data_IF_854995931030
#
_entry.id   IF_854995931030
#
_cell.length_a   1.000
_cell.length_b   1.000
_cell.length_c   1.000
_cell.angle_alpha   90.00
_cell.angle_beta   90.00
_cell.angle_gamma   90.00
#
_symmetry.space_group_name_H-M   'P 1'
#
loop_
_entity.id
_entity.type
_entity.pdbx_description
1 polymer ?
#
# COMPACT_ATOMS: atom_id res chain seq x y z
N UNK A 1 2.03 -2.46 20.38
CA UNK A 1 1.23 -2.94 18.89
C UNK A 1 0.99 -1.39 18.12
N UNK A 2 1.79 -0.86 17.40
CA UNK A 2 2.24 0.28 16.52
C UNK A 2 1.19 0.04 15.59
N UNK A 3 -0.46 0.73 15.77
CA UNK A 3 -1.26 0.89 14.48
C UNK A 3 -0.57 2.29 13.23
N UNK A 4 -0.12 1.34 12.95
CA UNK A 4 0.19 2.42 11.34
C UNK A 4 -1.48 2.95 11.07
N UNK A 5 -1.62 3.87 11.49
CA UNK A 5 -2.53 4.99 10.29
C UNK A 5 -2.47 4.69 9.00
N UNK A 6 -3.55 4.26 8.94
CA UNK A 6 -3.31 3.98 7.16
C UNK A 6 -4.05 5.38 6.38
N UNK A 7 -3.84 6.18 6.99
CA UNK A 7 -3.83 7.75 6.52
C UNK A 7 -2.81 8.16 5.82
N UNK A 8 -1.89 7.56 5.52
CA UNK A 8 -0.73 8.09 4.92
C UNK A 8 -0.76 6.97 3.84
N UNK A 9 -0.96 6.19 3.29
CA UNK A 9 -1.28 5.24 1.75
C UNK A 9 -1.29 6.50 1.06
N UNK A 10 0.07 6.88 0.88
CA UNK A 10 0.24 8.13 -1.08
C UNK A 10 0.10 7.17 -2.14
N UNK A 11 -0.01 8.21 -3.25
CA UNK A 11 0.08 7.67 -4.05
C UNK A 11 1.72 7.31 -4.50
N UNK A 12 2.11 6.41 -4.75
CA UNK A 12 3.80 6.20 -5.14
C UNK A 12 4.73 4.77 -3.78
N UNK A 13 3.15 4.77 -3.10
CA UNK A 13 3.85 3.54 -2.09
C UNK A 13 3.53 2.44 -2.77
N UNK A 14 4.80 1.13 -2.30
CA UNK A 14 4.69 -0.15 -2.86
C UNK A 14 3.75 -1.10 -1.96
N UNK A 15 2.81 -1.97 -2.17
CA UNK A 15 2.21 -2.49 -1.90
C UNK A 15 2.26 -4.09 -2.25
N UNK A 16 1.86 -5.24 -1.23
CA UNK A 16 1.67 -6.85 -1.75
C UNK A 16 0.40 -6.77 -1.37
N UNK A 17 -0.09 -7.64 -2.72
CA UNK A 17 -1.70 -8.80 -2.73
C UNK A 17 -1.65 -9.67 -1.28
N UNK A 18 -2.54 -9.57 -0.27
CA UNK A 18 -1.98 -10.54 0.52
C UNK A 18 -2.81 -12.07 0.09
N UNK A 19 -3.60 -12.26 -1.03
CA UNK A 19 -3.70 -13.60 -1.70
C UNK A 19 -2.72 -13.58 -2.81
N UNK A 20 -1.68 -12.24 -3.33
CA UNK A 20 -0.55 -13.16 -4.35
C UNK A 20 0.02 -12.88 -3.90
N UNK A 21 1.57 -13.18 -4.47
CA UNK A 21 2.74 -12.75 -4.22
C UNK A 21 3.06 -11.86 -5.32
N UNK A 22 2.03 -10.93 -5.64
CA UNK A 22 2.24 -10.04 -6.93
C UNK A 22 2.43 -8.57 -6.02
N UNK A 23 3.57 -7.55 -6.52
CA UNK A 23 3.62 -6.46 -5.81
C UNK A 23 3.14 -5.11 -6.87
N UNK A 24 2.57 -4.02 -6.39
CA UNK A 24 2.37 -3.30 -7.21
C UNK A 24 2.73 -1.60 -6.52
N UNK A 25 2.42 -0.76 -7.41
CA UNK A 25 2.66 0.59 -6.69
C UNK A 25 0.82 1.24 -6.79
N UNK A 26 0.68 1.76 -5.36
CA UNK A 26 -0.35 2.86 -5.68
C UNK A 26 -0.42 4.03 -6.25
N UNK A 27 -1.28 3.95 -7.17
CA UNK A 27 -1.13 5.21 -8.71
C UNK A 27 -2.24 5.88 -7.92
N UNK A 28 -3.38 5.48 -7.73
CA UNK A 28 -4.34 6.66 -7.15
C UNK A 28 -5.15 6.05 -5.89
N UNK A 29 -5.56 7.00 -5.01
CA UNK A 29 -6.22 6.46 -3.65
C UNK A 29 -7.68 7.17 -3.99
N UNK A 30 -8.40 6.40 -3.72
CA UNK A 30 -10.22 6.60 -3.63
C UNK A 30 -10.65 6.32 -1.88
N UNK A 31 -11.44 7.76 -1.75
CA UNK A 31 -11.47 7.47 -0.20
C UNK A 31 -13.17 7.23 0.30
N UNK A 32 -13.82 6.98 -0.76
CA UNK A 32 -15.03 6.35 -0.31
C UNK A 32 -15.97 5.68 -1.85
N UNK A 33 -16.02 4.08 -1.43
CA UNK A 33 -15.20 3.23 -0.07
C UNK A 33 -13.92 3.49 -0.03
N UNK A 34 -13.17 3.37 1.12
CA UNK A 34 -11.21 3.22 0.67
C UNK A 34 -10.82 1.90 -0.16
N UNK A 35 -10.22 2.76 -1.45
CA UNK A 35 -9.86 1.60 -2.00
C UNK A 35 -8.39 2.27 -2.69
N UNK A 36 -7.59 1.11 -3.35
CA UNK A 36 -6.17 1.37 -3.79
C UNK A 36 -6.45 1.11 -5.27
N UNK A 37 -5.91 2.30 -5.86
CA UNK A 37 -5.41 1.40 -7.18
C UNK A 37 -3.91 1.24 -7.29
N UNK A 38 -3.45 -0.17 -7.57
CA UNK A 38 -2.12 -0.54 -7.81
C UNK A 38 -2.14 -0.72 -9.43
N UNK A 39 -0.87 -0.23 -9.96
CA UNK A 39 -0.19 -0.49 -11.01
C UNK A 39 0.73 -1.74 -10.84
N UNK A 40 0.87 -3.05 -11.29
CA UNK A 40 1.53 -3.75 -11.31
C UNK A 40 2.93 -3.44 -12.53
N UNK A 41 4.09 -4.32 -12.46
CA UNK A 41 4.83 -4.73 -13.41
C UNK A 41 4.87 -4.95 -14.73
N UNK A 42 4.05 -5.72 -14.84
CA UNK A 42 3.22 -5.86 -16.50
C UNK A 42 2.32 -5.16 -17.21
N UNK A 43 2.29 -3.82 -16.34
CA UNK A 43 1.80 -2.22 -16.78
C UNK A 43 0.12 -2.71 -16.82
N UNK A 44 -0.52 -3.36 -15.84
CA UNK A 44 -1.57 -3.82 -15.27
C UNK A 44 -1.91 -2.47 -14.21
N UNK A 45 -3.21 -2.70 -14.16
CA UNK A 45 -3.86 -1.98 -12.88
C UNK A 45 -5.06 -2.62 -12.62
N UNK A 46 -4.80 -2.79 -10.81
CA UNK A 46 -6.03 -3.64 -10.12
C UNK A 46 -6.52 -2.20 -8.80
N UNK A 47 -7.40 -2.43 -8.87
CA UNK A 47 -8.68 -1.24 -7.17
C UNK A 47 -7.93 -2.60 -6.58
N UNK A 48 -7.87 -2.32 -5.35
CA UNK A 48 -8.09 -3.44 -3.97
C UNK A 48 -8.23 -2.39 -2.77
N UNK A 49 -8.68 -3.06 -1.75
CA UNK A 49 -9.64 -2.83 -0.75
C UNK A 49 -7.93 -2.73 0.50
N UNK A 50 -8.39 -1.64 1.10
CA UNK A 50 -7.75 -1.59 2.55
C UNK A 50 -6.99 -3.24 3.29
N UNK A 51 -8.07 -3.99 3.35
CA UNK A 51 -7.85 -5.29 3.69
C UNK A 51 -7.33 -6.12 2.91
N UNK A 52 -7.10 -5.73 1.79
CA UNK A 52 -6.46 -6.77 0.30
C UNK A 52 -5.21 -6.68 0.13
N UNK A 53 -4.82 -5.36 0.99
CA UNK A 53 -2.73 -5.41 0.37
C UNK A 53 -2.34 -5.35 1.64
N UNK A 54 -1.37 -5.22 1.73
CA UNK A 54 -0.23 -4.72 2.95
C UNK A 54 0.45 -4.02 2.04
N UNK A 55 0.82 -2.95 2.83
CA UNK A 55 1.96 -1.63 2.77
C UNK A 55 3.26 -2.25 2.60
N UNK A 56 4.09 -2.11 1.69
CA UNK A 56 5.50 -2.61 2.07
C UNK A 56 6.06 -1.39 2.31
N UNK A 57 6.16 -0.27 3.26
CA UNK A 57 6.57 0.64 3.44
C UNK A 57 8.20 0.32 3.75
N UNK A 58 9.10 1.04 2.56
CA UNK A 58 10.33 1.06 2.85
C UNK A 58 11.22 1.81 3.52
N UNK A 59 10.13 2.12 4.67
CA UNK A 59 10.69 3.06 6.07
C UNK A 59 11.78 2.20 7.06
N UNK A 60 12.93 2.13 6.21
CA UNK A 60 14.07 2.10 7.13
C UNK A 60 13.89 3.58 7.83
N UNK A 61 12.71 3.55 8.82
CA UNK A 61 13.20 4.48 9.99
C UNK A 61 13.57 3.73 11.10
N UNK A 62 14.70 3.69 11.25
CA UNK A 62 15.17 3.19 12.51
C UNK A 62 14.84 5.12 13.46
N UNK A 63 13.97 4.28 14.19
CA UNK A 63 13.75 5.36 15.40
C UNK A 63 14.28 4.82 16.55
N UNK A 64 16.10 4.68 16.35
CA UNK A 64 16.57 5.31 17.50
C UNK A 64 16.19 6.39 18.29
N UNK A 65 17.31 6.84 19.74
CA UNK A 65 16.06 7.40 20.25
C UNK A 65 15.10 7.20 21.08
N UNK A 66 14.42 7.14 22.31
CA UNK A 66 15.75 7.06 23.35
C UNK A 66 14.98 6.37 24.47
#
# INVERSE_FOLDING_TARGET
MNYFSMNEVSVGTEVKIKNSDLKGRVVEVFHFPTTFKVEFEDGKFEVFKTHEIEILDNSNVEDADE
#
